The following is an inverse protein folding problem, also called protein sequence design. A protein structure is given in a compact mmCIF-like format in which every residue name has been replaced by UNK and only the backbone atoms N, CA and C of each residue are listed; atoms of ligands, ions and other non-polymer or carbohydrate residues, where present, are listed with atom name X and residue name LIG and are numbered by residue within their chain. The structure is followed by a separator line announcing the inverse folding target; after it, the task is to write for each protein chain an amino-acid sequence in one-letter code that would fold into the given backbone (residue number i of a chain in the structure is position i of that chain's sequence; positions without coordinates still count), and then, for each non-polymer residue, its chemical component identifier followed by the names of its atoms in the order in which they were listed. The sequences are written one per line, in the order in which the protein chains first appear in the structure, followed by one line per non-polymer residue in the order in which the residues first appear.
data_IF_357294023529
#
_entry.id   IF_357294023529
#
_cell.length_a   1.000
_cell.length_b   1.000
_cell.length_c   1.000
_cell.angle_alpha   90.00
_cell.angle_beta   90.00
_cell.angle_gamma   90.00
#
_symmetry.space_group_name_H-M   'P 1'
#
loop_
_entity.id
_entity.type
_entity.pdbx_description
1 polymer ?
#
# COMPACT_ATOMS: atom_id res chain seq x y z
N UNK A 1 -4.28 3.55 62.62
CA UNK A 1 -2.81 3.04 62.15
C UNK A 1 -2.84 1.35 61.26
N UNK A 2 -2.79 1.59 60.58
CA UNK A 2 -2.67 0.01 59.77
C UNK A 2 -3.95 -0.12 58.95
N UNK A 3 -4.04 -0.52 57.60
CA UNK A 3 -4.11 -1.20 56.84
C UNK A 3 -3.80 -2.41 56.18
N UNK A 4 -4.34 -3.35 55.63
CA UNK A 4 -4.62 -4.36 55.15
C UNK A 4 -5.58 -5.11 54.37
N UNK A 5 -4.76 -4.74 52.55
CA UNK A 5 -5.88 -4.79 51.65
C UNK A 5 -5.94 -6.64 51.59
N UNK A 6 -7.29 -7.07 51.03
CA UNK A 6 -7.16 -7.80 49.96
C UNK A 6 -8.53 -7.57 48.93
N UNK A 7 -7.81 -7.92 47.57
CA UNK A 7 -7.82 -7.19 46.36
C UNK A 7 -9.21 -8.40 46.10
N UNK A 8 -10.70 -8.06 45.61
CA UNK A 8 -11.55 -8.28 44.70
C UNK A 8 -10.97 -8.04 43.37
N UNK A 9 -10.78 -9.36 42.91
CA UNK A 9 -10.55 -9.55 41.37
C UNK A 9 -11.54 -10.65 40.73
N UNK A 10 -11.73 -10.39 39.66
CA UNK A 10 -12.78 -11.38 38.89
C UNK A 10 -14.23 -10.66 38.57
N UNK A 11 -14.61 -10.02 37.55
CA UNK A 11 -14.51 -10.04 36.15
C UNK A 11 -14.85 -9.33 35.82
N UNK A 12 -13.51 -8.24 34.98
CA UNK A 12 -13.82 -6.99 33.90
C UNK A 12 -13.40 -8.11 32.56
N UNK A 13 -14.01 -8.72 31.69
CA UNK A 13 -13.84 -8.86 30.37
C UNK A 13 -13.86 -7.85 29.77
N UNK A 14 -12.43 -7.86 29.32
CA UNK A 14 -12.16 -6.02 28.51
C UNK A 14 -12.87 -7.04 26.81
N UNK A 15 -13.88 -5.97 26.69
CA UNK A 15 -15.09 -5.78 25.49
C UNK A 15 -14.40 -5.26 24.87
N UNK A 16 -12.83 -4.86 24.50
CA UNK A 16 -11.87 -3.73 24.25
C UNK A 16 -11.49 -4.60 22.81
N UNK A 17 -11.19 -5.78 22.73
CA UNK A 17 -10.16 -6.40 21.68
C UNK A 17 -10.76 -6.64 20.33
N UNK A 18 -12.02 -6.94 20.52
CA UNK A 18 -12.82 -6.84 19.26
C UNK A 18 -12.97 -6.20 17.59
N UNK A 19 -12.68 -5.38 17.82
CA UNK A 19 -12.32 -3.76 16.80
C UNK A 19 -11.34 -4.07 15.94
N UNK A 20 -10.26 -5.11 16.25
CA UNK A 20 -9.07 -4.83 15.47
C UNK A 20 -9.56 -5.88 14.79
N UNK A 21 -9.88 -6.40 14.72
CA UNK A 21 -10.07 -8.18 13.13
C UNK A 21 -10.63 -7.58 12.30
N UNK A 22 -11.84 -6.52 12.20
CA UNK A 22 -12.83 -6.33 11.08
C UNK A 22 -12.34 -5.28 10.27
N UNK A 23 -11.03 -4.81 10.28
CA UNK A 23 -9.88 -4.00 9.59
C UNK A 23 -9.41 -4.57 8.40
N UNK A 24 -8.80 -5.79 8.36
CA UNK A 24 -7.85 -7.13 7.70
C UNK A 24 -8.75 -7.56 6.42
N UNK A 25 -10.24 -7.89 6.96
CA UNK A 25 -11.02 -8.66 5.46
C UNK A 25 -11.39 -7.08 4.69
N UNK A 26 -11.87 -5.82 4.95
CA UNK A 26 -12.53 -5.33 4.01
C UNK A 26 -12.02 -4.88 3.16
N UNK A 27 -10.66 -4.41 2.92
CA UNK A 27 -10.17 -4.36 1.83
C UNK A 27 -9.15 -5.37 0.63
N UNK A 28 -9.40 -6.49 1.00
CA UNK A 28 -8.87 -7.72 0.57
C UNK A 28 -8.94 -7.70 -1.12
N UNK A 29 -10.97 -7.02 -1.11
CA UNK A 29 -11.83 -6.57 -2.33
C UNK A 29 -10.74 -6.15 -3.19
N UNK A 30 -10.18 -4.69 -2.89
CA UNK A 30 -10.15 -3.96 -3.37
C UNK A 30 -8.84 -3.58 -3.85
N UNK A 31 -7.64 -4.30 -2.83
CA UNK A 31 -6.28 -4.69 -3.00
C UNK A 31 -6.15 -5.51 -4.16
N UNK A 32 -7.13 -6.48 -4.47
CA UNK A 32 -7.52 -7.82 -5.34
C UNK A 32 -8.12 -7.16 -6.71
N UNK A 33 -9.09 -6.03 -6.81
CA UNK A 33 -9.60 -5.45 -7.35
C UNK A 33 -8.16 -4.57 -8.46
N UNK A 34 -7.28 -4.11 -7.58
CA UNK A 34 -6.48 -2.95 -8.23
C UNK A 34 -4.90 -3.74 -8.40
N UNK A 35 -4.44 -5.08 -8.35
CA UNK A 35 -3.53 -5.78 -8.60
C UNK A 35 -4.15 -6.67 -10.13
N UNK A 36 -5.20 -6.59 -10.24
CA UNK A 36 -6.02 -7.23 -11.38
C UNK A 36 -6.11 -5.62 -12.86
N UNK A 37 -6.40 -4.68 -11.90
CA UNK A 37 -6.53 -3.24 -12.62
C UNK A 37 -5.10 -2.96 -13.95
N UNK A 38 -5.20 -2.76 -14.87
CA UNK A 38 -4.88 -2.32 -15.82
C UNK A 38 -4.30 -0.71 -16.04
N UNK A 39 -3.84 0.12 -15.21
CA UNK A 39 -3.56 1.36 -15.33
C UNK A 39 -2.75 1.98 -16.09
N UNK A 40 -1.65 1.00 -16.60
CA UNK A 40 -0.79 1.39 -17.73
C UNK A 40 -1.31 0.27 -18.75
N UNK A 41 -0.94 0.80 -20.07
CA UNK A 41 -1.43 -0.06 -21.48
C UNK A 41 -0.37 -1.17 -21.09
N UNK A 42 -0.38 -2.76 -21.79
CA UNK A 42 0.34 -3.36 -21.82
C UNK A 42 0.23 -4.88 -20.60
N UNK A 43 -0.09 -4.39 -19.33
CA UNK A 43 0.35 -5.22 -17.95
C UNK A 43 -0.74 -4.95 -17.01
N UNK A 44 -0.92 -5.88 -16.31
CA UNK A 44 -1.18 -5.75 -14.87
C UNK A 44 -0.70 -4.84 -14.06
N UNK A 45 -0.93 -4.10 -13.16
CA UNK A 45 -0.71 -3.69 -11.95
C UNK A 45 -0.11 -4.58 -10.99
N UNK A 46 -0.37 -5.74 -10.84
CA UNK A 46 0.48 -6.42 -10.03
C UNK A 46 1.79 -7.09 -11.03
N UNK A 47 2.04 -7.32 -12.13
CA UNK A 47 2.70 -7.38 -12.91
C UNK A 47 3.89 -6.58 -13.27
N UNK A 48 3.13 -5.15 -13.21
CA UNK A 48 4.35 -3.73 -13.19
C UNK A 48 4.73 -4.22 -11.89
N UNK A 49 4.35 -4.24 -10.81
CA UNK A 49 5.22 -4.32 -9.16
C UNK A 49 6.03 -5.24 -9.26
N UNK A 50 5.41 -6.39 -9.87
CA UNK A 50 6.43 -7.41 -9.43
C UNK A 50 7.79 -7.57 -11.22
N UNK A 51 7.77 -6.96 -11.86
CA UNK A 51 8.80 -6.32 -12.62
C UNK A 51 9.85 -5.32 -11.99
N UNK A 52 9.32 -4.03 -11.44
CA UNK A 52 9.92 -3.15 -10.91
C UNK A 52 10.73 -3.81 -9.83
N UNK A 53 9.76 -4.86 -8.59
CA UNK A 53 10.44 -5.48 -7.33
C UNK A 53 11.63 -6.40 -7.76
N UNK A 54 11.40 -6.95 -9.13
CA UNK A 54 13.01 -7.87 -9.41
C UNK A 54 12.86 -9.35 -8.73
N UNK A 55 14.08 -9.98 -8.65
CA UNK A 55 14.37 -11.04 -8.05
C UNK A 55 14.61 -11.16 -6.55
N UNK A 56 15.02 -9.73 -5.82
CA UNK A 56 15.88 -9.45 -4.73
C UNK A 56 14.88 -8.00 -3.60
N UNK A 57 13.37 -8.27 -4.26
CA UNK A 57 12.64 -7.87 -2.76
C UNK A 57 11.48 -8.02 -2.67
N UNK A 58 10.95 -7.50 -1.71
CA UNK A 58 9.55 -7.96 -0.94
C UNK A 58 8.68 -7.10 -1.41
N UNK A 59 7.44 -7.36 -1.61
CA UNK A 59 6.29 -6.61 -2.18
C UNK A 59 5.02 -6.78 -0.99
N UNK A 60 4.70 -5.69 -0.78
CA UNK A 60 4.09 -5.82 0.66
C UNK A 60 2.49 -4.80 0.00
N UNK A 61 1.82 -5.01 0.14
CA UNK A 61 0.19 -4.44 -0.02
C UNK A 61 -0.36 -4.43 1.05
N UNK A 62 -0.57 -2.77 0.87
CA UNK A 62 -1.30 -2.03 2.16
C UNK A 62 -3.25 -1.52 1.64
N UNK A 63 -3.63 -1.14 2.37
CA UNK A 63 -5.01 -0.39 1.82
C UNK A 63 -5.39 0.48 2.88
N UNK A 64 -5.48 1.67 2.78
CA UNK A 64 -6.34 2.86 3.82
C UNK A 64 -7.52 3.54 2.77
N UNK A 65 -8.64 4.14 3.88
CA UNK A 65 -9.13 4.95 3.21
C UNK A 65 -8.08 6.40 2.73
N UNK A 66 -8.30 6.89 1.54
CA UNK A 66 -8.03 8.34 0.93
C UNK A 66 -7.39 9.16 1.64
N UNK A 67 -6.61 9.59 2.11
CA UNK A 67 -6.64 11.06 3.01
C UNK A 67 -7.53 12.08 1.92
N UNK A 68 -6.82 12.24 0.42
CA UNK A 68 -6.90 13.27 -0.06
C UNK A 68 -8.47 13.55 -0.29
N UNK A 69 -9.29 12.61 -0.38
CA UNK A 69 -10.79 12.50 -0.76
C UNK A 69 -11.47 12.08 -0.01
N UNK A 70 -12.36 13.19 0.51
CA UNK A 70 -12.85 12.93 1.80
C UNK A 70 -14.47 12.10 1.36
N UNK A 71 -13.64 10.52 1.34
CA UNK A 71 -15.28 9.64 0.64
C UNK A 71 -14.60 8.45 0.89
N UNK A 72 -15.57 7.52 2.17
CA UNK A 72 -15.49 6.41 2.49
C UNK A 72 -15.16 5.32 1.32
N UNK A 73 -16.13 5.63 0.16
CA UNK A 73 -15.67 4.95 -1.33
C UNK A 73 -14.42 4.88 -2.11
N UNK A 74 -13.47 5.76 -1.27
CA UNK A 74 -11.97 6.08 -2.50
C UNK A 74 -10.74 5.65 -1.32
N UNK A 75 -10.55 4.06 -2.11
CA UNK A 75 -9.93 3.70 -1.37
C UNK A 75 -8.07 3.62 -1.63
N UNK A 76 -7.43 4.14 -0.99
CA UNK A 76 -5.99 4.16 -1.19
C UNK A 76 -4.90 2.74 -1.31
N UNK A 77 -5.10 2.15 -2.37
CA UNK A 77 -4.05 0.78 -2.34
C UNK A 77 -2.43 1.20 -2.46
N UNK A 78 -1.41 1.35 -1.69
CA UNK A 78 -0.36 1.50 -1.64
C UNK A 78 0.37 -0.33 -1.98
N UNK A 79 1.09 -0.15 -3.09
CA UNK A 79 2.35 -1.53 -3.61
C UNK A 79 3.73 -1.06 -2.28
N UNK A 80 4.29 -1.41 -1.45
CA UNK A 80 5.59 -0.90 -1.11
C UNK A 80 6.21 -2.35 -1.84
N UNK A 81 7.82 -1.96 -2.21
CA UNK A 81 8.80 -2.46 -2.98
C UNK A 81 9.29 -2.50 -1.92
N UNK A 82 10.05 -3.17 -0.95
CA UNK A 82 11.33 -3.03 -0.23
C UNK A 82 12.38 -4.07 -0.90
N UNK A 83 13.71 -3.24 -1.88
CA UNK A 83 14.78 -3.68 -2.19
C UNK A 83 16.20 -3.59 -1.91
N UNK A 84 16.84 -4.58 -2.13
CA UNK A 84 18.20 -4.57 -1.55
C UNK A 84 19.29 -4.46 -2.98
N UNK A 85 19.71 -3.09 -2.74
CA UNK A 85 20.33 -3.45 -4.08
C UNK A 85 21.85 -3.62 -3.77
N UNK A 86 22.30 -3.92 -4.67
CA UNK A 86 23.61 -4.98 -5.14
C UNK A 86 24.94 -4.17 -4.13
N UNK A 87 24.75 -3.28 -3.82
CA UNK A 87 25.53 -2.92 -2.44
C UNK A 87 25.38 -2.41 -1.18
N UNK A 88 24.11 -3.35 -1.07
CA UNK A 88 23.49 -3.25 0.23
C UNK A 88 22.91 -1.78 0.69
N UNK A 89 23.00 -0.90 -0.35
CA UNK A 89 21.76 -0.04 -0.83
C UNK A 89 20.32 -0.27 -0.40
N UNK A 90 19.05 0.13 0.72
CA UNK A 90 18.10 -0.39 0.81
C UNK A 90 17.21 0.85 -0.05
N UNK A 91 16.56 0.15 -1.16
CA UNK A 91 15.28 1.40 -2.00
C UNK A 91 14.16 1.20 -1.70
N UNK A 92 13.35 1.76 -1.42
CA UNK A 92 11.63 1.69 -0.65
C UNK A 92 10.93 2.36 -2.20
N UNK A 93 10.29 1.62 -2.59
CA UNK A 93 9.42 2.00 -3.76
C UNK A 93 7.69 2.07 -3.43
N UNK A 94 6.61 2.78 -3.46
CA UNK A 94 5.92 2.96 -3.14
C UNK A 94 4.74 3.21 -4.41
N UNK A 95 3.93 2.50 -5.09
CA UNK A 95 2.91 2.47 -5.64
C UNK A 95 1.70 3.30 -5.51
N UNK A 96 1.29 3.98 -5.31
CA UNK A 96 -0.11 4.15 -5.15
C UNK A 96 -1.18 4.50 -5.89
N UNK A 97 -1.89 3.91 -5.77
CA UNK A 97 -3.31 3.81 -6.74
C UNK A 97 -4.32 4.41 -5.93
N UNK A 98 -5.39 4.98 -6.42
CA UNK A 98 -7.34 4.86 -5.74
C UNK A 98 -7.83 3.59 -6.97
N UNK A 99 -8.97 3.12 -5.73
CA UNK A 99 -9.59 2.48 -6.55
C UNK A 99 -11.29 3.12 -6.32
N UNK A 100 -12.04 3.41 -6.55
CA UNK A 100 -13.09 3.49 -6.73
C UNK A 100 -14.31 2.83 -6.08
N UNK A 101 -14.47 2.35 -5.13
CA UNK A 101 -15.84 1.35 -4.72
C UNK A 101 -17.02 1.85 -5.64
N UNK A 102 -17.51 2.60 -5.75
CA UNK A 102 -18.80 3.34 -6.83
C UNK A 102 -18.81 2.80 -8.14
N UNK A 103 -17.37 3.35 -8.78
CA UNK A 103 -17.54 3.03 -10.01
C UNK A 103 -16.70 1.76 -10.83
N UNK A 104 -15.92 1.35 -9.94
CA UNK A 104 -14.86 0.00 -9.59
C UNK A 104 -14.02 0.54 -10.41
N UNK A 105 -13.63 2.27 -10.92
CA UNK A 105 -12.33 2.30 -11.37
C UNK A 105 -11.35 2.37 -10.44
N UNK A 106 -10.30 1.82 -11.05
CA UNK A 106 -9.02 1.84 -10.57
C UNK A 106 -7.75 3.20 -11.42
N UNK A 107 -7.13 3.89 -10.63
CA UNK A 107 -6.32 4.81 -11.36
C UNK A 107 -5.26 4.86 -10.27
N UNK A 108 -4.17 5.27 -11.55
CA UNK A 108 -2.66 5.18 -10.42
C UNK A 108 -2.49 6.85 -10.36
N UNK A 109 -2.21 7.14 -8.87
CA UNK A 109 -2.44 8.47 -8.51
C UNK A 109 -0.81 8.78 -8.08
N UNK A 110 0.66 7.69 -7.91
CA UNK A 110 1.57 8.73 -7.31
C UNK A 110 2.48 7.62 -7.23
N UNK A 111 4.18 7.68 -7.73
CA UNK A 111 5.30 6.80 -7.35
C UNK A 111 6.23 7.34 -6.45
N UNK A 112 5.85 7.10 -5.22
CA UNK A 112 7.56 7.41 -3.84
C UNK A 112 8.57 6.63 -4.12
N UNK A 113 9.38 7.35 -4.66
CA UNK A 113 11.05 6.28 -3.87
C UNK A 113 11.76 7.32 -2.48
N UNK A 114 11.68 6.22 -2.00
CA UNK A 114 12.31 6.48 -0.49
C UNK A 114 11.47 7.34 0.20
N UNK A 115 10.26 7.17 -0.06
CA UNK A 115 9.25 8.56 0.47
C UNK A 115 9.24 9.72 -0.26
N UNK A 116 10.19 10.39 -1.14
CA UNK A 116 9.85 11.34 -2.23
C UNK A 116 8.56 11.38 -3.29
N UNK A 117 7.82 11.54 -3.28
CA UNK A 117 7.03 11.53 -4.54
C UNK A 117 7.39 11.79 -5.93
N UNK A 118 7.26 11.32 -6.89
CA UNK A 118 8.38 11.55 -8.05
C UNK A 118 6.92 11.63 -8.97
N UNK A 119 6.82 13.37 -9.11
CA UNK A 119 5.80 13.60 -9.45
C UNK A 119 5.31 12.77 -11.38
N UNK A 120 4.86 12.29 -11.25
CA UNK A 120 4.36 11.05 -12.68
C UNK A 120 3.51 12.24 -13.65
N UNK A 121 3.68 13.21 -14.01
CA UNK A 121 2.80 14.40 -14.47
C UNK A 121 2.72 13.66 -16.27
N UNK A 122 1.34 13.19 -16.17
CA UNK A 122 0.20 13.85 -17.35
C UNK A 122 0.80 12.46 -18.11
N UNK A 123 0.07 11.16 -18.28
CA UNK A 123 -0.78 10.55 -19.53
C UNK A 123 0.74 10.14 -20.59
N UNK A 124 1.96 10.56 -21.03
CA UNK A 124 2.72 10.59 -21.95
C UNK A 124 3.90 10.04 -21.73
N UNK A 125 4.30 10.32 -20.80
CA UNK A 125 5.72 10.06 -19.96
C UNK A 125 6.18 8.58 -19.39
N UNK A 126 5.07 7.83 -19.19
CA UNK A 126 4.94 6.51 -18.66
C UNK A 126 6.23 5.15 -18.74
N UNK A 127 6.74 5.31 -20.25
CA UNK A 127 7.87 4.10 -20.49
C UNK A 127 9.17 4.51 -20.40
N UNK A 128 9.26 5.80 -20.83
CA UNK A 128 10.75 6.34 -20.65
C UNK A 128 11.21 6.67 -18.96
N UNK A 129 10.11 7.21 -18.40
CA UNK A 129 10.59 6.93 -16.76
C UNK A 129 11.18 5.59 -16.14
N UNK A 130 9.97 4.52 -16.48
CA UNK A 130 10.00 3.42 -15.92
C UNK A 130 11.54 2.73 -16.26
N UNK A 131 11.64 2.99 -17.73
CA UNK A 131 13.15 2.56 -18.04
C UNK A 131 14.56 3.25 -17.44
N UNK A 132 14.11 4.63 -17.13
CA UNK A 132 15.24 5.24 -16.47
C UNK A 132 15.12 5.29 -14.80
N UNK A 133 14.25 4.87 -14.45
CA UNK A 133 13.97 3.90 -13.33
C UNK A 133 14.73 3.12 -12.86
N UNK A 134 14.60 1.94 -14.01
CA UNK A 134 15.28 0.92 -14.22
C UNK A 134 16.57 1.24 -13.86
N UNK A 135 17.25 2.15 -14.61
CA UNK A 135 18.67 2.56 -14.90
C UNK A 135 19.20 2.98 -13.32
N UNK A 136 18.38 3.90 -12.81
CA UNK A 136 18.48 4.27 -11.38
C UNK A 136 18.65 3.18 -10.36
N UNK A 137 18.62 1.99 -10.86
CA UNK A 137 18.32 0.88 -9.39
C UNK A 137 19.23 -0.12 -9.77
N UNK A 138 19.87 0.17 -11.04
CA UNK A 138 21.57 -1.14 -11.21
C UNK A 138 22.65 -0.17 -10.37
#
# INVERSE_FOLDING_TARGET
MLAGCVRRYLLLVPLAAALALLGCDNYKSDIAAVKRAKTLPGQSNEELVMDLAGARASIEWTAERSKVYDSDDIIAVTAEINRLGQAGQRSKVELVYLHNRQTKKVSFEELRLNGARQDLLSGALNLMLLDQFKLQLQ
#
